data_IF_449735988310
#
_entry.id   IF_449735988310
#
_cell.length_a   1.000
_cell.length_b   1.000
_cell.length_c   1.000
_cell.angle_alpha   90.00
_cell.angle_beta   90.00
_cell.angle_gamma   90.00
#
_symmetry.space_group_name_H-M   'P 1'
#
loop_
_entity.id
_entity.type
_entity.pdbx_description
1 polymer ?
#
# COMPACT_ATOMS: atom_id res chain seq x y z
N UNK A 1 -6.69 6.38 6.54
CA UNK A 1 -6.59 7.07 5.67
C UNK A 1 -4.36 6.35 4.87
N UNK A 2 -4.61 6.40 4.22
CA UNK A 2 -3.51 5.64 3.54
C UNK A 2 -1.85 6.26 4.25
N UNK A 3 -1.51 7.14 4.43
CA UNK A 3 -0.61 7.76 4.88
C UNK A 3 -0.17 7.30 6.17
N UNK A 4 -1.30 7.30 7.24
CA UNK A 4 -0.89 6.20 8.26
C UNK A 4 -0.63 5.51 8.46
N UNK A 5 -1.33 4.50 7.51
CA UNK A 5 -1.33 2.91 7.46
C UNK A 5 0.07 2.69 6.93
N UNK A 6 0.52 3.32 6.21
CA UNK A 6 2.17 3.38 5.86
C UNK A 6 3.17 3.82 6.64
N UNK A 7 2.48 4.98 7.48
CA UNK A 7 3.99 5.17 8.79
C UNK A 7 3.77 3.79 9.72
N UNK A 8 2.54 3.44 10.02
CA UNK A 8 2.33 2.80 11.29
C UNK A 8 3.04 1.07 10.47
N UNK A 9 2.35 0.63 9.55
CA UNK A 9 2.74 -0.56 9.09
C UNK A 9 3.99 -0.76 8.38
N UNK A 10 4.80 0.12 7.39
CA UNK A 10 5.94 -0.15 7.00
C UNK A 10 7.24 1.14 7.35
N UNK A 11 6.83 2.04 8.30
CA UNK A 11 7.73 2.66 8.76
C UNK A 11 8.03 2.13 10.00
N UNK A 12 7.23 2.34 11.24
CA UNK A 12 7.20 2.06 12.63
C UNK A 12 7.84 0.97 12.50
N UNK A 13 8.91 0.90 13.68
CA UNK A 13 9.46 -0.34 14.13
C UNK A 13 10.83 -0.51 12.86
N UNK A 14 11.04 0.05 11.77
CA UNK A 14 12.10 -0.43 10.61
C UNK A 14 12.84 0.63 10.73
N UNK A 15 14.12 -0.02 11.42
CA UNK A 15 15.47 1.16 10.88
C UNK A 15 16.06 0.98 9.71
N UNK A 16 15.98 1.66 8.98
CA UNK A 16 15.83 2.06 7.60
C UNK A 16 17.81 2.70 7.84
N UNK A 17 18.47 1.50 7.04
CA UNK A 17 19.74 2.35 6.90
C UNK A 17 20.04 3.69 6.35
N UNK A 18 19.42 3.14 5.10
CA UNK A 18 19.50 4.09 3.93
C UNK A 18 18.23 4.53 3.47
N UNK A 19 18.11 5.94 2.46
CA UNK A 19 16.89 6.49 2.08
C UNK A 19 16.90 5.65 0.94
N UNK A 20 17.38 5.39 0.54
CA UNK A 20 16.61 3.79 -1.08
C UNK A 20 16.19 3.02 -0.28
N UNK A 21 16.73 2.42 0.60
CA UNK A 21 16.30 1.18 1.29
C UNK A 21 14.75 1.75 1.62
N UNK A 22 14.61 2.90 2.18
CA UNK A 22 12.77 3.40 2.51
C UNK A 22 12.66 3.28 1.40
N UNK A 23 12.43 4.21 0.42
CA UNK A 23 11.86 4.23 -0.89
C UNK A 23 11.81 2.78 -1.83
N UNK A 24 12.59 2.23 -1.60
CA UNK A 24 12.01 0.76 -2.00
C UNK A 24 11.32 0.08 -1.17
N UNK A 25 11.31 -0.44 -0.13
CA UNK A 25 10.44 -0.73 0.87
C UNK A 25 8.76 0.42 0.46
N UNK A 26 9.17 1.47 0.31
CA UNK A 26 7.51 2.29 0.42
C UNK A 26 7.00 2.00 -0.66
N UNK A 27 7.63 1.79 -2.13
CA UNK A 27 7.28 1.49 -3.35
C UNK A 27 6.51 0.05 -3.31
N UNK A 28 7.38 -0.88 -2.84
CA UNK A 28 6.72 -2.34 -2.46
C UNK A 28 5.59 -2.36 -1.50
N UNK A 29 5.49 -1.97 -0.70
CA UNK A 29 4.45 -1.63 0.39
C UNK A 29 3.11 -1.11 -0.27
N UNK A 30 3.45 -0.02 -1.36
CA UNK A 30 2.07 0.66 -2.24
C UNK A 30 1.85 -0.18 -3.35
N UNK A 31 2.65 -0.71 -4.05
CA UNK A 31 2.19 -1.45 -5.42
C UNK A 31 2.11 -2.97 -4.99
N UNK A 32 3.31 -3.22 -4.18
CA UNK A 32 2.34 -5.24 -4.25
C UNK A 32 1.71 -5.33 -2.65
N UNK A 33 1.52 -4.43 -1.71
CA UNK A 33 0.63 -5.05 -0.96
C UNK A 33 -0.50 -4.01 -0.55
N UNK A 34 -0.54 -2.82 -0.47
CA UNK A 34 -1.54 -1.92 -0.82
C UNK A 34 -2.73 -2.12 -1.77
N UNK A 35 -1.84 -1.85 -3.09
CA UNK A 35 -2.46 -1.91 -4.35
C UNK A 35 -3.06 -2.81 -4.71
N UNK A 36 -2.46 -4.32 -4.26
CA UNK A 36 -2.95 -5.78 -4.75
C UNK A 36 -3.93 -5.92 -3.51
N UNK A 37 -3.94 -6.56 -2.19
CA UNK A 37 -4.11 -6.68 -1.62
C UNK A 37 -5.43 -6.42 -0.31
N UNK A 38 -5.18 -4.69 -0.44
CA UNK A 38 -5.69 -4.01 0.65
C UNK A 38 -7.01 -3.82 0.59
N UNK A 39 -7.75 -4.24 1.35
CA UNK A 39 -9.20 -4.26 0.90
C UNK A 39 -10.00 -2.59 1.72
N UNK A 40 -10.47 -2.06 0.73
CA UNK A 40 -10.89 -1.00 1.09
C UNK A 40 -12.30 -0.48 1.46
N UNK A 41 -13.10 -0.45 1.90
CA UNK A 41 -14.09 -0.08 2.80
C UNK A 41 -15.58 0.62 1.07
N UNK A 42 -14.77 1.41 0.95
CA UNK A 42 -14.77 2.65 -0.04
C UNK A 42 -15.02 1.75 -1.27
N UNK A 43 -14.01 0.98 -1.28
CA UNK A 43 -14.36 0.03 -2.78
C UNK A 43 -15.17 -1.16 -2.83
N UNK A 44 -16.11 -0.95 -1.82
CA UNK A 44 -17.21 -2.22 -2.06
C UNK A 44 -15.88 -3.34 -1.28
N UNK A 45 -15.39 -3.76 -0.53
CA UNK A 45 -14.45 -4.45 0.00
C UNK A 45 -13.21 -4.82 -1.23
N UNK A 46 -13.28 -4.09 -2.01
CA UNK A 46 -12.29 -4.55 -3.22
C UNK A 46 -10.52 -3.72 -2.71
N UNK A 47 -9.92 -4.46 -3.16
CA UNK A 47 -8.27 -3.76 -3.18
C UNK A 47 -8.56 -3.01 -4.70
N UNK A 48 -7.68 -1.90 -4.54
CA UNK A 48 -7.74 -0.62 -5.23
C UNK A 48 -7.42 -1.61 -6.99
N UNK A 49 -6.53 -2.80 -6.83
CA UNK A 49 -6.37 -3.12 -8.38
C UNK A 49 -7.23 -3.87 -8.80
N UNK A 50 -8.14 -4.79 -7.74
CA UNK A 50 -9.27 -5.39 -8.19
C UNK A 50 -10.69 -4.22 -8.78
N UNK A 51 -10.77 -3.59 -8.02
CA UNK A 51 -11.70 -2.07 -8.16
C UNK A 51 -11.33 -1.30 -9.54
N UNK A 52 -9.84 -1.03 -10.01
CA UNK A 52 -9.33 -0.53 -11.28
C UNK A 52 -10.19 -1.51 -12.21
N UNK A 53 -9.79 -3.08 -12.01
CA UNK A 53 -10.01 -3.93 -13.32
C UNK A 53 -11.12 -4.11 -13.56
N UNK A 54 -12.73 -3.67 -12.15
CA UNK A 54 -13.52 -4.18 -12.60
C UNK A 54 -14.30 -3.15 -13.06
N UNK A 55 -13.68 -1.75 -13.56
CA UNK A 55 -14.33 -0.84 -14.12
C UNK A 55 -13.48 -0.40 -14.77
N UNK A 56 -12.32 -1.14 -15.23
CA UNK A 56 -11.66 -1.25 -17.42
C UNK A 56 -12.55 -2.29 -17.85
N UNK A 57 -13.81 -2.75 -17.80
CA UNK A 57 -14.54 -3.85 -18.26
C UNK A 57 -15.92 -2.92 -18.82
#
# INVERSE_FOLDING_TARGET
SFFHTLRVECIHGEDFVSREIMRTSVFNYSECDYNRWRRHSACGGLSPEQFENQNLA
#
